data_IF_906399900355
#
_entry.id   IF_906399900355
#
_cell.length_a   1.000
_cell.length_b   1.000
_cell.length_c   1.000
_cell.angle_alpha   90.00
_cell.angle_beta   90.00
_cell.angle_gamma   90.00
#
_symmetry.space_group_name_H-M   'P 1'
#
loop_
_entity.id
_entity.type
_entity.pdbx_description
1 polymer ?
#
# COMPACT_ATOMS: atom_id res chain seq x y z
N UNK A 1 -5.77 -20.04 -10.89
CA UNK A 1 -5.56 -19.75 -9.67
C UNK A 1 -6.91 -19.47 -8.40
N UNK A 2 -7.44 -19.75 -7.46
CA UNK A 2 -8.56 -19.38 -7.18
C UNK A 2 -8.25 -18.04 -6.35
N UNK A 3 -8.78 -17.23 -6.00
CA UNK A 3 -8.90 -16.19 -4.88
C UNK A 3 -10.29 -16.03 -4.21
N UNK A 4 -10.37 -15.58 -2.70
CA UNK A 4 -11.25 -15.29 -2.39
C UNK A 4 -11.85 -13.77 -2.37
N UNK A 5 -12.93 -13.62 -2.45
CA UNK A 5 -13.31 -11.97 -2.67
C UNK A 5 -14.73 -12.65 -1.68
N UNK A 6 -14.50 -11.64 -0.50
CA UNK A 6 -15.62 -11.58 0.00
C UNK A 6 -16.45 -13.05 0.43
N UNK A 7 -15.25 -14.02 0.88
CA UNK A 7 -15.92 -15.78 0.98
C UNK A 7 -16.39 -16.29 -0.33
N UNK A 8 -16.27 -15.69 -1.02
CA UNK A 8 -16.17 -17.07 -2.79
C UNK A 8 -15.21 -16.82 -3.46
N UNK A 9 -15.33 -18.08 -3.73
CA UNK A 9 -13.69 -18.77 -4.58
C UNK A 9 -14.14 -18.24 -6.50
N UNK A 10 -13.24 -17.45 -6.30
CA UNK A 10 -12.87 -17.08 -8.02
C UNK A 10 -12.30 -17.87 -8.68
N UNK A 11 -12.60 -18.37 -9.43
CA UNK A 11 -11.14 -19.12 -10.82
C UNK A 11 -10.68 -17.94 -11.44
N UNK A 12 -9.61 -17.41 -11.51
CA UNK A 12 -8.57 -16.30 -12.11
C UNK A 12 -7.48 -17.75 -13.26
N UNK A 13 -7.53 -16.93 -14.36
CA UNK A 13 -6.56 -17.30 -14.93
C UNK A 13 -4.68 -17.09 -14.50
N UNK A 14 -4.30 -18.33 -14.55
CA UNK A 14 -2.74 -18.11 -13.87
C UNK A 14 -1.70 -17.98 -15.29
N UNK A 15 -2.24 -16.27 -15.49
CA UNK A 15 -1.63 -16.03 -17.01
C UNK A 15 -1.45 -14.52 -16.88
N UNK A 16 0.15 -14.20 -16.79
CA UNK A 16 0.74 -12.73 -17.06
C UNK A 16 0.10 -12.00 -18.03
N UNK A 17 -0.63 -10.92 -17.40
CA UNK A 17 -1.66 -9.50 -18.05
C UNK A 17 -2.53 -10.41 -18.31
N UNK A 18 -3.40 -11.50 -17.29
CA UNK A 18 -4.83 -11.37 -17.66
C UNK A 18 -5.46 -10.84 -16.43
N UNK A 19 -6.49 -10.13 -16.83
CA UNK A 19 -7.19 -9.46 -15.67
C UNK A 19 -8.64 -10.05 -15.68
N UNK A 20 -8.93 -10.21 -14.16
CA UNK A 20 -10.41 -10.26 -13.64
C UNK A 20 -11.30 -9.16 -13.56
N UNK A 21 -12.35 -8.56 -13.83
CA UNK A 21 -13.07 -8.05 -13.18
C UNK A 21 -14.43 -7.87 -12.57
N UNK A 22 -14.60 -7.51 -11.29
CA UNK A 22 -15.21 -7.86 -10.59
C UNK A 22 -17.08 -7.26 -11.01
N UNK A 23 -18.11 -7.60 -11.76
CA UNK A 23 -19.21 -7.14 -12.09
C UNK A 23 -19.76 -6.15 -11.78
N UNK A 24 -19.83 -6.23 -9.89
CA UNK A 24 -20.48 -5.78 -9.15
C UNK A 24 -19.65 -4.60 -8.45
N UNK A 25 -18.30 -4.52 -8.10
CA UNK A 25 -17.54 -3.84 -7.78
C UNK A 25 -16.70 -2.54 -8.52
N UNK A 26 -16.47 -2.49 -9.56
CA UNK A 26 -15.81 -2.51 -10.51
C UNK A 26 -13.90 -2.72 -9.55
N UNK A 27 -13.82 -3.72 -9.44
CA UNK A 27 -12.33 -4.31 -8.99
C UNK A 27 -12.07 -5.00 -10.08
N UNK A 28 -11.25 -4.71 -10.65
CA UNK A 28 -10.08 -5.09 -11.31
C UNK A 28 -8.76 -5.35 -10.65
N UNK A 29 -8.45 -6.91 -11.12
CA UNK A 29 -7.71 -7.93 -10.42
C UNK A 29 -6.31 -8.15 -11.92
N UNK A 30 -5.42 -7.89 -12.03
CA UNK A 30 -4.71 -7.81 -13.15
C UNK A 30 -2.91 -8.55 -12.46
N UNK A 31 -3.03 -9.76 -13.29
CA UNK A 31 -1.62 -10.73 -13.59
C UNK A 31 -0.61 -9.86 -13.50
N UNK A 32 0.43 -9.73 -13.01
CA UNK A 32 1.79 -8.60 -13.59
C UNK A 32 2.70 -9.58 -13.73
N UNK A 33 2.70 -10.85 -13.63
CA UNK A 33 3.58 -11.81 -13.43
C UNK A 33 2.56 -13.55 -13.73
N UNK A 34 3.28 -14.58 -14.17
CA UNK A 34 3.01 -15.85 -14.21
C UNK A 34 2.34 -16.02 -12.75
N UNK A 35 3.77 -15.90 -11.78
CA UNK A 35 3.35 -16.13 -10.21
C UNK A 35 3.82 -14.94 -9.27
N UNK A 36 3.38 -14.66 -8.06
CA UNK A 36 3.65 -14.01 -7.00
C UNK A 36 3.68 -12.48 -7.17
N UNK A 37 3.33 -11.59 -8.28
CA UNK A 37 2.59 -10.64 -8.85
C UNK A 37 1.72 -10.21 -9.29
N UNK A 38 0.87 -9.31 -8.48
CA UNK A 38 -0.60 -9.17 -8.36
C UNK A 38 -0.97 -7.37 -8.53
N UNK A 39 -1.97 -6.65 -9.54
CA UNK A 39 -2.38 -5.24 -9.45
C UNK A 39 -3.76 -5.58 -9.41
N UNK A 40 -4.00 -5.00 -8.05
CA UNK A 40 -5.32 -4.61 -7.74
C UNK A 40 -5.83 -3.18 -8.21
N UNK A 41 -7.02 -2.87 -8.39
CA UNK A 41 -7.48 -1.41 -8.99
C UNK A 41 -9.08 -1.46 -8.71
N UNK A 42 -9.84 -0.39 -8.24
CA UNK A 42 -10.94 -0.22 -8.07
C UNK A 42 -10.69 1.54 -8.56
N UNK A 43 -11.30 1.77 -9.88
CA UNK A 43 -11.14 3.35 -10.79
C UNK A 43 -11.92 4.31 -9.70
N UNK A 44 -11.43 5.28 -9.56
CA UNK A 44 -11.26 6.67 -8.73
C UNK A 44 -11.31 6.32 -7.48
N UNK A 45 -10.80 5.10 -6.68
CA UNK A 45 -10.86 4.95 -5.22
C UNK A 45 -8.91 4.28 -4.85
N UNK A 46 -8.15 3.20 -5.77
CA UNK A 46 -7.30 2.71 -5.51
C UNK A 46 -6.46 2.07 -6.32
N UNK A 47 -5.22 1.70 -6.76
CA UNK A 47 -4.45 0.73 -6.89
C UNK A 47 -3.46 0.52 -6.01
N UNK A 48 -2.85 -0.84 -6.22
CA UNK A 48 -2.41 -1.56 -5.21
C UNK A 48 -1.62 -2.68 -6.52
N UNK A 49 -0.63 -2.58 -5.84
CA UNK A 49 0.14 -3.71 -6.65
C UNK A 49 1.29 -4.29 -5.53
N UNK A 50 1.21 -5.89 -5.40
CA UNK A 50 1.73 -6.64 -4.37
C UNK A 50 2.59 -7.69 -5.02
N UNK A 51 4.10 -7.63 -4.27
CA UNK A 51 4.88 -8.95 -4.93
C UNK A 51 5.02 -9.48 -3.87
N UNK A 52 5.49 -11.22 -4.23
CA UNK A 52 6.18 -11.81 -3.12
C UNK A 52 7.69 -11.96 -3.50
N UNK A 53 8.68 -11.85 -2.67
CA UNK A 53 10.15 -12.13 -3.16
C UNK A 53 10.47 -12.66 -2.16
N UNK A 54 10.85 -14.41 -2.28
CA UNK A 54 12.03 -14.93 -1.50
C UNK A 54 13.06 -14.65 -1.00
N UNK A 55 13.47 -14.70 0.55
CA UNK A 55 14.86 -13.99 0.92
C UNK A 55 15.59 -15.05 0.50
N UNK A 56 16.78 -14.39 0.18
CA UNK A 56 18.01 -15.31 -0.14
C UNK A 56 18.64 -15.48 0.77
N UNK A 57 20.15 -16.07 0.36
CA UNK A 57 20.89 -16.66 1.96
C UNK A 57 21.89 -15.16 1.87
N UNK A 58 21.71 -14.34 0.90
CA UNK A 58 22.63 -13.47 0.98
C UNK A 58 21.79 -12.28 1.96
N UNK A 59 20.60 -11.99 1.36
CA UNK A 59 20.02 -10.72 2.23
C UNK A 59 19.66 -11.10 3.38
N UNK A 60 19.75 -12.70 3.88
CA UNK A 60 19.49 -13.17 5.25
C UNK A 60 20.68 -12.25 5.89
N UNK A 61 21.97 -12.72 5.26
CA UNK A 61 23.18 -12.68 5.71
C UNK A 61 23.61 -10.83 6.03
N UNK A 62 22.78 -10.39 4.98
CA UNK A 62 23.56 -8.08 4.82
C UNK A 62 22.23 -7.87 6.07
N UNK A 63 21.35 -8.91 6.43
CA UNK A 63 20.45 -8.30 7.03
C UNK A 63 19.82 -8.91 8.62
N UNK A 64 20.88 -9.60 8.54
CA UNK A 64 20.97 -10.62 10.04
C UNK A 64 19.32 -11.55 10.29
N UNK A 65 18.72 -11.79 9.27
CA UNK A 65 17.55 -12.58 9.50
C UNK A 65 18.04 -13.63 10.81
N UNK A 66 19.14 -14.60 10.16
CA UNK A 66 19.36 -15.60 10.77
C UNK A 66 18.18 -16.84 10.21
N UNK A 67 17.71 -16.94 9.16
CA UNK A 67 17.22 -17.65 8.44
C UNK A 67 18.22 -19.04 8.08
N UNK A 68 17.49 -20.21 8.90
CA UNK A 68 17.67 -21.30 8.41
C UNK A 68 17.34 -21.93 6.84
N UNK A 69 17.76 -23.04 6.35
CA UNK A 69 17.11 -23.82 5.56
C UNK A 69 15.74 -24.51 5.87
N UNK A 70 14.93 -24.29 6.78
CA UNK A 70 13.59 -24.55 7.19
C UNK A 70 12.32 -24.25 7.60
N UNK A 71 13.21 -22.72 6.85
CA UNK A 71 12.12 -21.07 7.27
C UNK A 71 12.44 -21.07 5.68
N UNK A 72 11.20 -20.92 5.00
CA UNK A 72 10.47 -20.24 3.97
C UNK A 72 10.00 -18.65 4.01
N UNK A 73 10.83 -17.55 4.04
CA UNK A 73 10.91 -16.30 4.43
C UNK A 73 10.85 -15.34 2.92
N UNK A 74 9.86 -14.36 2.96
CA UNK A 74 10.10 -13.66 1.47
C UNK A 74 9.15 -12.18 1.88
N UNK A 75 9.85 -11.36 1.30
CA UNK A 75 9.45 -10.01 1.43
C UNK A 75 8.27 -9.97 0.58
N UNK A 76 7.00 -8.94 1.63
CA UNK A 76 6.13 -8.65 0.68
C UNK A 76 6.43 -7.14 0.10
N UNK A 77 6.49 -6.98 -0.98
CA UNK A 77 6.55 -5.72 -1.60
C UNK A 77 4.87 -5.19 -1.94
N UNK A 78 4.92 -4.40 -1.70
CA UNK A 78 3.79 -2.81 -1.50
C UNK A 78 3.47 -2.19 -2.09
N UNK A 79 3.36 -1.70 -3.20
CA UNK A 79 3.13 -0.62 -3.86
C UNK A 79 1.26 -0.04 -3.81
N UNK A 80 1.11 1.34 -3.04
CA UNK A 80 0.09 1.61 -2.75
C UNK A 80 -0.17 3.04 -3.90
N UNK A 81 -0.92 3.06 -4.35
CA UNK A 81 -1.94 4.72 -5.11
C UNK A 81 -3.35 4.79 -4.97
N UNK A 82 -3.53 5.77 -4.03
CA UNK A 82 -4.95 6.33 -3.71
C UNK A 82 -5.22 7.25 -4.65
N UNK A 83 -6.72 7.43 -5.12
CA UNK A 83 -7.27 8.50 -5.88
C UNK A 83 -8.08 9.21 -5.47
N UNK A 84 -8.86 8.96 -4.42
CA UNK A 84 -10.10 9.48 -3.46
C UNK A 84 -9.95 9.40 -2.09
N UNK A 85 -8.50 9.76 -1.37
CA UNK A 85 -8.27 9.95 -0.23
C UNK A 85 -8.81 11.27 0.62
N UNK A 86 -9.72 11.13 1.61
CA UNK A 86 -10.57 12.41 2.24
C UNK A 86 -9.19 12.83 2.94
N UNK A 87 -9.24 14.38 3.30
CA UNK A 87 -8.59 15.51 4.24
C UNK A 87 -8.47 14.48 5.66
N UNK A 88 -9.15 13.83 6.29
CA UNK A 88 -9.50 12.77 7.74
C UNK A 88 -8.94 11.45 7.37
N UNK A 89 -7.62 11.30 6.59
CA UNK A 89 -7.42 9.96 6.57
C UNK A 89 -5.52 10.08 7.49
N UNK A 90 -6.09 8.45 8.09
CA UNK A 90 -5.11 8.48 9.03
C UNK A 90 -4.13 6.78 8.31
N UNK A 91 -3.34 6.91 8.54
CA UNK A 91 -2.14 5.77 8.22
C UNK A 91 -0.53 6.20 7.60
N UNK A 92 -0.26 4.85 8.33
CA UNK A 92 1.47 5.19 7.99
C UNK A 92 1.78 6.12 6.51
N UNK A 93 1.22 5.59 5.69
CA UNK A 93 1.33 6.32 4.14
C UNK A 93 0.10 7.58 4.10
N UNK A 94 -1.14 7.44 4.62
CA UNK A 94 -1.97 8.04 4.24
C UNK A 94 -1.64 9.30 5.09
N UNK A 95 -0.83 9.48 5.96
CA UNK A 95 -1.04 10.40 6.87
C UNK A 95 0.03 11.91 6.11
N UNK A 96 0.26 11.65 5.41
CA UNK A 96 1.37 12.59 4.60
C UNK A 96 -0.04 13.05 3.97
N UNK A 97 -0.74 12.74 3.30
CA UNK A 97 -1.48 13.25 2.86
C UNK A 97 -2.53 14.30 2.80
N UNK A 98 -2.59 14.44 4.32
CA UNK A 98 -3.60 15.17 5.45
C UNK A 98 -2.82 17.02 4.90
N UNK A 99 -4.10 17.51 4.99
CA UNK A 99 -3.47 18.77 4.59
C UNK A 99 -2.96 19.29 5.95
N UNK A 100 -3.11 19.47 7.02
CA UNK A 100 -2.48 19.85 8.31
C UNK A 100 -1.16 19.27 8.59
N UNK A 101 -0.88 18.09 7.79
CA UNK A 101 0.26 17.14 8.63
C UNK A 101 1.59 17.66 8.50
N UNK A 102 1.91 17.71 9.51
CA UNK A 102 3.34 18.08 9.54
C UNK A 102 4.52 16.95 9.83
N UNK A 103 5.31 16.42 9.20
CA UNK A 103 6.41 15.16 9.46
C UNK A 103 7.41 15.77 10.41
N UNK A 104 7.10 15.01 11.78
CA UNK A 104 8.27 15.08 12.86
C UNK A 104 9.48 14.10 12.97
N UNK A 105 9.68 13.46 11.17
CA UNK A 105 10.02 12.69 10.93
C UNK A 105 11.52 13.27 10.64
N UNK A 106 12.55 12.30 11.77
CA UNK A 106 14.11 13.34 11.24
C UNK A 106 15.01 12.62 9.95
N UNK A 107 14.17 13.02 8.63
CA UNK A 107 14.55 12.64 7.17
C UNK A 107 16.38 12.35 6.87
N UNK A 108 17.01 13.04 8.20
CA UNK A 108 18.49 13.36 7.98
C UNK A 108 19.20 11.75 8.66
N UNK A 109 18.37 11.03 9.20
CA UNK A 109 18.12 9.96 10.04
C UNK A 109 18.35 8.51 8.77
N UNK A 110 19.32 7.55 9.18
CA UNK A 110 19.74 6.49 8.12
C UNK A 110 18.30 5.56 7.93
N UNK A 111 17.43 5.94 9.63
CA UNK A 111 16.24 4.85 9.24
C UNK A 111 15.44 6.23 9.76
N UNK A 112 14.52 6.78 8.83
CA UNK A 112 13.71 7.45 9.85
C UNK A 112 12.65 6.64 10.19
N UNK A 113 12.25 6.95 11.75
CA UNK A 113 10.80 6.04 12.29
C UNK A 113 10.05 7.22 12.26
N UNK A 114 8.61 7.09 12.14
CA UNK A 114 7.69 7.76 12.26
C UNK A 114 6.95 7.89 13.79
N UNK A 115 7.15 6.83 14.29
CA UNK A 115 6.21 6.78 15.54
C UNK A 115 4.59 6.20 15.20
N UNK A 116 3.91 6.03 16.26
CA UNK A 116 2.20 5.78 16.18
C UNK A 116 2.22 4.76 16.03
N UNK A 117 3.06 3.88 15.68
CA UNK A 117 2.81 2.14 15.37
C UNK A 117 1.29 1.73 16.05
N UNK A 118 1.74 2.12 17.46
CA UNK A 118 0.78 1.65 18.57
C UNK A 118 -1.21 2.02 18.26
N UNK A 119 -1.14 3.22 17.12
CA UNK A 119 -2.21 3.15 16.96
C UNK A 119 -2.54 2.31 15.64
N UNK A 120 -1.88 1.95 15.09
CA UNK A 120 -2.25 0.78 13.96
C UNK A 120 -2.03 -0.64 14.31
N UNK A 121 -2.05 -0.62 15.44
CA UNK A 121 -2.18 -1.82 16.06
C UNK A 121 -3.42 -2.66 15.93
N UNK A 122 -3.15 -3.81 15.39
CA UNK A 122 -4.62 -4.69 15.15
C UNK A 122 -4.16 -6.21 15.44
N UNK A 123 -4.91 -6.99 15.71
CA UNK A 123 -5.01 -8.62 16.25
C UNK A 123 -5.04 -9.34 14.97
N UNK A 124 -5.35 -9.27 14.13
CA UNK A 124 -4.61 -9.85 12.51
C UNK A 124 -4.98 -9.26 11.20
N UNK A 125 -4.06 -9.44 10.03
CA UNK A 125 -4.20 -9.10 9.14
C UNK A 125 -6.05 -8.47 8.31
N UNK A 126 -6.93 -9.05 8.55
CA UNK A 126 -7.83 -9.11 8.36
C UNK A 126 -8.74 -8.63 9.49
N UNK A 127 -8.40 -7.61 10.69
CA UNK A 127 -8.95 -7.54 11.55
C UNK A 127 -9.68 -6.04 11.43
N UNK A 128 -10.86 -5.10 11.81
CA UNK A 128 -11.39 -4.30 12.19
C UNK A 128 -11.08 -3.41 13.33
N UNK A 129 -10.15 -3.86 13.90
CA UNK A 129 -9.81 -3.71 15.68
C UNK A 129 -9.03 -2.59 15.64
N UNK A 130 -8.49 -1.94 14.22
CA UNK A 130 -7.60 -0.94 14.43
C UNK A 130 -8.14 0.28 14.77
N UNK A 131 -7.67 1.38 16.13
CA UNK A 131 -8.07 2.56 16.94
C UNK A 131 -8.16 3.63 15.73
N UNK A 132 -7.56 3.56 14.97
CA UNK A 132 -7.70 4.75 13.54
C UNK A 132 -8.06 4.65 12.56
N UNK A 133 -8.57 2.92 12.31
CA UNK A 133 -9.42 2.69 11.03
C UNK A 133 -10.98 3.58 10.79
N UNK A 134 -10.76 3.87 9.57
CA UNK A 134 -11.77 4.87 9.17
C UNK A 134 -12.53 4.15 7.81
N UNK A 135 -13.15 3.69 8.32
CA UNK A 135 -14.23 2.70 7.09
C UNK A 135 -15.40 3.66 7.02
N UNK A 136 -15.80 4.18 5.32
CA UNK A 136 -16.77 5.31 5.61
C UNK A 136 -18.25 4.83 4.88
N UNK A 137 -19.18 5.00 4.95
CA UNK A 137 -20.22 4.86 3.80
C UNK A 137 -20.71 5.21 3.35
N UNK A 138 -20.59 6.63 3.94
CA UNK A 138 -21.53 7.62 3.32
C UNK A 138 -20.63 9.06 3.12
N UNK A 139 -20.41 10.16 1.77
CA UNK A 139 -19.85 10.93 1.65
C UNK A 139 -19.91 12.20 2.45
N UNK A 140 -18.92 12.28 3.18
CA UNK A 140 -18.57 13.73 3.87
C UNK A 140 -18.16 14.40 2.91
N UNK A 141 -19.17 15.68 2.67
CA UNK A 141 -18.80 17.23 1.65
C UNK A 141 -17.21 17.55 1.59
N UNK A 142 -16.15 16.88 1.39
CA UNK A 142 -14.85 17.22 1.32
C UNK A 142 -14.44 18.03 -0.16
N UNK A 143 -14.59 19.29 0.28
CA UNK A 143 -14.04 20.49 -0.25
C UNK A 143 -13.28 20.55 -1.36
N UNK A 144 -12.88 20.89 -2.45
CA UNK A 144 -11.99 21.01 -3.71
C UNK A 144 -11.19 20.41 -3.73
N UNK A 145 -10.52 19.24 -3.96
CA UNK A 145 -9.18 18.55 -4.32
C UNK A 145 -8.30 19.43 -4.83
N UNK A 146 -6.96 18.77 -3.20
CA UNK A 146 -6.07 19.48 -3.57
C UNK A 146 -4.99 19.17 -4.89
N UNK A 147 -4.64 20.34 -5.72
CA UNK A 147 -4.20 20.22 -6.76
C UNK A 147 -2.18 20.42 -6.17
N UNK A 148 -1.81 19.16 -6.05
CA UNK A 148 -0.05 19.34 -5.72
C UNK A 148 0.74 19.48 -7.42
N UNK A 149 1.55 20.47 -7.30
CA UNK A 149 2.81 20.64 -8.41
C UNK A 149 3.56 19.95 -7.94
N UNK A 150 4.50 19.09 -8.28
CA UNK A 150 5.62 18.65 -8.06
C UNK A 150 7.08 19.01 -9.05
N UNK A 151 8.14 19.29 -8.92
CA UNK A 151 9.03 19.59 -9.58
C UNK A 151 10.34 19.46 -9.01
N UNK A 152 11.47 18.86 -9.90
CA UNK A 152 12.35 18.96 -9.84
C UNK A 152 13.09 20.22 -9.20
N UNK A 153 13.83 20.66 -8.18
CA UNK A 153 14.50 22.10 -8.56
C UNK A 153 15.74 21.98 -8.76
N UNK A 154 15.79 22.80 -9.69
CA UNK A 154 17.19 22.98 -10.44
C UNK A 154 18.53 22.87 -9.49
N UNK A 155 19.21 21.95 -9.12
CA UNK A 155 20.55 21.79 -8.60
C UNK A 155 20.48 21.09 -7.10
N UNK A 156 19.32 20.52 -6.98
CA UNK A 156 18.94 20.05 -5.90
C UNK A 156 18.57 18.40 -5.98
N UNK A 157 19.22 16.75 -5.13
CA UNK A 157 18.65 15.95 -5.31
C UNK A 157 17.37 15.98 -4.32
N UNK A 158 16.48 16.43 -5.11
CA UNK A 158 15.33 15.84 -3.93
C UNK A 158 13.74 17.09 -5.01
N UNK A 159 13.12 16.15 -5.09
CA UNK A 159 11.35 17.04 -4.91
C UNK A 159 11.09 17.29 -4.31
N UNK A 160 10.64 18.51 -4.55
CA UNK A 160 9.87 19.63 -3.69
C UNK A 160 8.69 20.14 -4.54
N UNK A 161 7.72 19.60 -3.60
CA UNK A 161 5.95 20.12 -3.69
C UNK A 161 5.55 20.94 -3.28
N UNK A 162 5.44 22.26 -3.95
CA UNK A 162 4.69 23.11 -3.52
C UNK A 162 2.97 23.35 -3.20
N UNK A 163 2.38 24.10 -2.83
CA UNK A 163 1.04 23.79 -2.56
C UNK A 163 0.81 25.09 -3.32
#
# INVERSE_FOLDING_TARGET
MLIKLSGEDIAMPNVEGKTWQSPETGLKVLLLANTNKVKVKVEGLFEIAARVVPITSEESRVHGYDITAEYCFAHLELYFKFESISKMVDGVLGQTYKPTYQSRVKMAAPMPVMGGAEKFASSHLFATDCAVSKFWIEKEEDGAPLRVECGSSYGGKGILCKK
#
